data_IF_159070403293
#
_entry.id   IF_159070403293
#
_cell.length_a   1.000
_cell.length_b   1.000
_cell.length_c   1.000
_cell.angle_alpha   90.00
_cell.angle_beta   90.00
_cell.angle_gamma   90.00
#
_symmetry.space_group_name_H-M   'P 1'
#
loop_
_entity.id
_entity.type
_entity.pdbx_description
1 polymer ?
#
# COMPACT_ATOMS: atom_id res chain seq x y z
N UNK A 1 8.36 -37.02 -17.27
CA UNK A 1 8.26 -36.98 -16.25
C UNK A 1 8.87 -34.77 -16.62
N UNK A 2 7.35 -34.16 -16.57
CA UNK A 2 7.32 -32.47 -16.69
C UNK A 2 8.42 -32.16 -15.79
N UNK A 3 9.14 -31.43 -16.06
CA UNK A 3 10.43 -30.68 -15.33
C UNK A 3 9.11 -29.71 -14.43
N UNK A 4 8.71 -29.56 -13.19
CA UNK A 4 7.93 -28.63 -12.56
C UNK A 4 9.26 -27.77 -12.35
N UNK A 5 9.26 -26.36 -13.37
CA UNK A 5 10.23 -25.05 -13.37
C UNK A 5 9.76 -24.39 -11.66
N UNK A 6 10.62 -24.87 -10.98
CA UNK A 6 10.78 -24.21 -9.90
C UNK A 6 10.59 -22.51 -10.42
N UNK A 7 9.10 -21.51 -10.17
CA UNK A 7 8.92 -20.51 -10.96
C UNK A 7 8.51 -19.54 -9.60
N UNK A 8 9.76 -19.06 -9.38
CA UNK A 8 9.75 -17.68 -8.44
C UNK A 8 11.15 -17.16 -7.64
N UNK A 9 11.14 -16.04 -7.95
CA UNK A 9 12.69 -15.37 -7.72
C UNK A 9 13.68 -15.66 -6.93
N UNK A 10 12.99 -16.53 -5.69
CA UNK A 10 13.32 -17.43 -4.38
C UNK A 10 14.06 -18.48 -4.89
N UNK A 11 13.69 -19.48 -5.89
CA UNK A 11 13.97 -20.47 -6.38
C UNK A 11 14.82 -20.25 -7.60
N UNK A 12 14.79 -19.28 -8.84
CA UNK A 12 15.82 -18.90 -9.77
C UNK A 12 17.36 -18.29 -9.20
N UNK A 13 17.09 -17.59 -8.19
CA UNK A 13 18.27 -16.30 -7.76
C UNK A 13 18.30 -15.12 -8.21
N UNK A 14 17.04 -15.01 -9.19
CA UNK A 14 16.85 -13.81 -9.76
C UNK A 14 16.20 -12.79 -9.02
N UNK A 15 16.74 -11.78 -9.19
CA UNK A 15 15.82 -10.70 -8.95
C UNK A 15 14.51 -10.32 -8.64
N UNK A 16 13.81 -10.58 -7.77
CA UNK A 16 12.35 -10.41 -8.19
C UNK A 16 11.33 -8.99 -8.79
N UNK A 17 12.64 -7.99 -9.40
CA UNK A 17 12.50 -7.07 -10.23
C UNK A 17 12.51 -7.29 -11.86
N UNK A 18 13.12 -8.57 -11.72
CA UNK A 18 13.86 -9.72 -13.28
C UNK A 18 12.33 -9.95 -13.62
N UNK A 19 12.38 -11.17 -12.53
CA UNK A 19 11.22 -12.59 -12.81
C UNK A 19 10.00 -12.21 -12.69
N UNK A 20 9.65 -10.47 -12.07
CA UNK A 20 7.93 -10.77 -11.97
C UNK A 20 7.86 -9.67 -13.42
N UNK A 21 6.36 -10.18 -14.09
CA UNK A 21 5.70 -9.07 -15.27
C UNK A 21 5.76 -7.89 -14.86
N UNK A 22 5.42 -7.33 -16.11
CA UNK A 22 5.28 -5.61 -16.02
C UNK A 22 4.06 -5.36 -15.33
N UNK A 23 3.42 -5.79 -15.60
CA UNK A 23 2.15 -5.49 -14.58
C UNK A 23 2.66 -5.76 -13.27
N UNK A 24 3.24 -6.49 -12.63
CA UNK A 24 3.85 -7.12 -11.10
C UNK A 24 3.97 -5.41 -10.76
N UNK A 25 5.50 -4.98 -11.88
CA UNK A 25 6.33 -4.06 -11.68
C UNK A 25 5.49 -2.47 -11.60
N UNK A 26 4.76 -2.48 -12.04
CA UNK A 26 3.63 -1.24 -12.80
C UNK A 26 2.76 -1.03 -11.09
N UNK A 27 2.16 -1.94 -10.69
CA UNK A 27 1.31 -2.38 -9.14
C UNK A 27 2.45 -1.77 -8.24
N UNK A 28 3.50 -2.41 -8.36
CA UNK A 28 4.50 -2.43 -6.99
C UNK A 28 4.83 -0.28 -6.66
N UNK A 29 5.13 -0.24 -8.24
CA UNK A 29 5.66 1.14 -8.27
C UNK A 29 4.64 1.90 -7.96
N UNK A 30 3.21 2.20 -8.49
CA UNK A 30 1.98 2.73 -7.91
C UNK A 30 1.91 2.82 -6.48
N UNK A 31 1.53 1.46 -5.51
CA UNK A 31 1.63 1.30 -4.67
C UNK A 31 2.50 1.94 -3.43
N UNK A 32 4.01 1.74 -3.90
CA UNK A 32 4.91 2.45 -3.18
C UNK A 32 4.96 3.97 -3.72
N UNK A 33 4.42 4.84 -5.08
CA UNK A 33 3.86 6.07 -5.16
C UNK A 33 3.08 6.55 -4.06
N UNK A 34 1.61 5.67 -3.86
CA UNK A 34 1.12 6.25 -2.67
C UNK A 34 1.26 5.91 -1.41
N UNK A 35 2.19 5.06 -0.83
CA UNK A 35 3.11 4.94 0.10
C UNK A 35 3.58 5.86 0.72
N UNK A 36 4.50 6.52 -0.51
CA UNK A 36 5.39 7.43 -0.24
C UNK A 36 4.51 9.28 0.28
N UNK A 37 3.58 9.25 -0.87
CA UNK A 37 2.41 10.12 -0.55
C UNK A 37 2.09 10.37 0.95
N UNK A 38 1.52 9.09 1.04
CA UNK A 38 0.83 8.97 2.51
C UNK A 38 1.45 8.72 3.70
N UNK A 39 3.06 8.41 3.52
CA UNK A 39 3.88 9.26 4.93
C UNK A 39 4.37 10.31 5.00
N UNK A 40 4.24 11.44 3.63
CA UNK A 40 4.20 12.60 3.63
C UNK A 40 2.85 13.44 4.52
N UNK A 41 2.36 12.96 3.82
CA UNK A 41 0.16 13.22 4.40
C UNK A 41 0.61 13.28 5.85
N UNK A 42 1.05 11.90 6.39
CA UNK A 42 1.02 11.46 8.02
C UNK A 42 2.16 12.07 8.69
N UNK A 43 3.10 12.64 8.01
CA UNK A 43 4.02 13.62 8.76
C UNK A 43 3.13 14.81 8.85
N UNK A 44 2.67 15.69 7.56
CA UNK A 44 2.22 16.95 7.57
C UNK A 44 1.18 17.02 8.60
N UNK A 45 0.25 16.11 8.66
CA UNK A 45 -1.21 15.78 10.17
C UNK A 45 0.12 15.87 11.20
N UNK A 46 0.57 14.83 11.51
CA UNK A 46 1.52 14.87 13.10
C UNK A 46 2.11 16.37 13.42
N UNK A 47 2.48 17.34 12.14
CA UNK A 47 2.94 18.47 12.43
C UNK A 47 1.82 20.10 12.39
N UNK A 48 0.68 19.55 12.19
CA UNK A 48 -0.54 20.49 12.12
C UNK A 48 -1.43 20.22 13.41
N UNK A 49 -1.47 18.95 13.68
CA UNK A 49 -1.69 18.64 15.14
C UNK A 49 -0.89 19.42 16.17
N UNK A 50 0.41 19.08 16.15
CA UNK A 50 1.50 20.07 16.76
C UNK A 50 1.66 21.49 17.02
N UNK A 51 1.14 22.25 16.08
CA UNK A 51 1.28 23.49 15.46
C UNK A 51 -0.32 23.88 16.09
N UNK A 52 -0.86 23.16 16.08
CA UNK A 52 -2.89 23.53 16.77
C UNK A 52 -2.16 23.86 17.87
N UNK A 53 -1.81 23.00 18.49
CA UNK A 53 -1.16 23.39 20.24
C UNK A 53 -0.50 24.03 20.42
N UNK A 54 0.33 24.85 19.33
CA UNK A 54 1.39 25.91 19.86
C UNK A 54 0.49 27.11 19.98
N UNK A 55 -0.57 27.06 18.95
CA UNK A 55 -1.11 28.50 18.55
C UNK A 55 -2.29 28.97 19.53
N UNK A 56 -3.24 27.47 19.11
CA UNK A 56 -4.60 27.72 20.25
C UNK A 56 -4.61 27.96 21.92
N UNK A 57 -3.23 26.79 22.27
CA UNK A 57 -3.18 26.61 23.92
C UNK A 57 -4.06 25.18 23.90
N UNK A 58 -3.65 24.85 25.17
CA UNK A 58 -4.34 23.76 25.43
C UNK A 58 -5.34 23.82 26.22
N UNK A 59 -6.40 24.82 26.28
CA UNK A 59 -6.99 25.60 27.63
C UNK A 59 -8.40 24.95 27.12
N UNK A 60 -8.71 23.68 27.68
CA UNK A 60 -9.86 23.41 27.70
C UNK A 60 -10.03 21.91 27.51
N UNK A 61 -11.21 20.84 28.72
CA UNK A 61 -10.82 19.52 28.75
C UNK A 61 -10.79 18.84 27.04
N UNK A 62 -11.36 19.26 26.17
CA UNK A 62 -11.66 18.86 25.13
C UNK A 62 -10.30 19.02 24.09
N UNK A 63 -9.74 19.85 23.97
CA UNK A 63 -8.21 20.51 23.18
C UNK A 63 -7.37 19.42 22.93
N UNK A 64 -6.54 19.10 24.43
CA UNK A 64 -5.72 17.57 24.29
C UNK A 64 -6.22 16.62 24.30
N UNK A 65 -7.25 15.92 23.98
CA UNK A 65 -8.23 14.94 23.45
C UNK A 65 -7.74 15.26 21.30
N UNK A 66 -8.58 16.28 21.22
CA UNK A 66 -8.61 16.30 19.75
C UNK A 66 -6.82 16.62 19.11
N UNK A 67 -6.20 17.10 19.80
CA UNK A 67 -4.99 17.22 19.31
C UNK A 67 -3.65 16.09 19.17
N UNK A 68 -4.31 14.81 20.34
CA UNK A 68 -4.08 13.30 20.47
C UNK A 68 -4.95 12.70 19.58
N UNK A 69 -5.95 12.85 19.07
CA UNK A 69 -6.52 12.14 18.05
C UNK A 69 -5.81 12.57 16.93
N UNK A 70 -5.61 13.62 16.13
CA UNK A 70 -4.75 14.18 15.19
C UNK A 70 -3.42 13.77 15.57
N UNK A 71 -3.10 13.49 16.06
CA UNK A 71 -1.28 13.47 15.96
C UNK A 71 -1.58 11.69 16.06
N UNK A 72 -2.18 10.77 16.70
CA UNK A 72 -2.57 9.92 16.38
C UNK A 72 -2.92 9.03 15.20
N UNK A 73 -4.05 9.64 14.33
CA UNK A 73 -4.20 9.71 13.14
C UNK A 73 -3.02 9.83 12.16
N UNK A 74 -1.97 10.56 11.99
CA UNK A 74 -0.88 10.89 11.59
C UNK A 74 -0.17 9.81 11.62
N UNK A 75 0.07 9.27 12.75
CA UNK A 75 0.94 7.98 13.04
C UNK A 75 0.29 6.43 12.53
N UNK A 76 -0.72 6.67 12.44
CA UNK A 76 -1.74 5.26 12.00
C UNK A 76 -1.63 5.45 9.97
N UNK A 77 -1.53 6.72 9.93
CA UNK A 77 -1.19 6.49 8.59
C UNK A 77 0.25 6.54 7.55
N UNK A 78 0.79 7.01 8.77
CA UNK A 78 2.20 6.19 8.67
C UNK A 78 2.68 4.97 8.72
N UNK A 79 2.19 4.38 9.78
CA UNK A 79 2.33 3.23 10.02
C UNK A 79 1.77 2.00 8.46
N UNK A 80 0.29 2.71 8.31
CA UNK A 80 -0.36 2.02 7.04
C UNK A 80 0.28 2.17 6.05
N UNK A 81 1.40 3.31 5.85
CA UNK A 81 2.25 3.05 4.89
C UNK A 81 3.26 2.52 4.46
N UNK A 82 3.85 2.09 5.59
CA UNK A 82 5.11 1.33 5.68
C UNK A 82 4.56 -0.32 5.78
N UNK A 83 3.50 -0.46 5.90
CA UNK A 83 2.68 -1.82 5.72
C UNK A 83 2.57 -1.77 4.04
N UNK A 84 2.04 -0.83 3.73
CA UNK A 84 2.01 -1.03 2.28
C UNK A 84 2.97 -1.11 1.59
N UNK A 85 4.25 -0.75 2.02
CA UNK A 85 5.73 -1.12 1.14
C UNK A 85 5.90 -1.98 1.65
N UNK A 86 5.94 -2.63 2.57
CA UNK A 86 6.26 -4.27 2.79
C UNK A 86 5.06 -5.05 1.92
N UNK A 87 3.60 -4.92 1.85
CA UNK A 87 3.07 -6.14 1.10
C UNK A 87 3.50 -5.30 -0.58
N UNK A 88 3.53 -4.35 -0.78
CA UNK A 88 4.06 -4.31 -2.58
C UNK A 88 5.08 -5.09 -2.77
N UNK A 89 5.90 -4.51 -1.96
CA UNK A 89 7.32 -5.72 -2.03
C UNK A 89 7.36 -7.40 -1.74
N UNK A 90 6.32 -7.70 -1.04
CA UNK A 90 5.85 -9.14 -1.04
C UNK A 90 4.67 -9.60 -2.18
N UNK A 91 3.98 -8.34 -2.50
CA UNK A 91 3.37 -8.87 -4.31
C UNK A 91 4.41 -9.05 -5.41
N UNK A 92 5.57 -8.39 -5.16
CA UNK A 92 6.62 -8.69 -6.79
C UNK A 92 7.54 -10.05 -6.42
N UNK A 93 7.29 -10.07 -4.81
CA UNK A 93 7.68 -11.85 -5.17
C UNK A 93 6.58 -12.82 -5.13
N UNK A 94 5.28 -12.58 -5.75
CA UNK A 94 4.65 -13.38 -5.90
C UNK A 94 3.45 -13.63 -4.52
N UNK A 95 3.69 -13.10 -3.72
CA UNK A 95 2.64 -13.76 -2.44
C UNK A 95 1.63 -13.69 -2.40
N UNK A 96 0.55 -14.26 -2.86
CA UNK A 96 -0.63 -14.02 -2.53
C UNK A 96 -1.22 -13.37 -1.70
N UNK A 97 -0.98 -13.45 -0.40
CA UNK A 97 -1.54 -12.65 0.51
C UNK A 97 -1.34 -11.55 0.70
N UNK A 98 0.03 -10.98 0.06
CA UNK A 98 0.14 -9.86 0.04
C UNK A 98 -0.66 -9.02 -0.98
N UNK A 99 -1.18 -9.78 -2.02
CA UNK A 99 -2.27 -9.05 -2.69
C UNK A 99 -3.68 -8.96 -2.38
N UNK A 100 -4.30 -9.86 -1.49
CA UNK A 100 -5.21 -9.55 -0.62
C UNK A 100 -5.62 -8.56 0.45
N UNK A 101 -4.15 -8.12 1.13
CA UNK A 101 -3.63 -7.37 1.88
C UNK A 101 -3.78 -5.81 0.88
N UNK A 102 -3.65 -5.47 0.10
CA UNK A 102 -3.14 -4.36 -0.55
C UNK A 102 -4.49 -3.84 -1.26
N UNK A 103 -5.61 -5.36 -1.71
CA UNK A 103 -6.78 -5.22 -2.40
C UNK A 103 -7.53 -4.38 -0.72
N UNK A 104 -7.50 -5.08 0.29
CA UNK A 104 -8.38 -4.48 1.41
C UNK A 104 -8.09 -2.96 1.35
N UNK A 105 -6.65 -2.83 1.60
CA UNK A 105 -6.53 -1.46 1.85
C UNK A 105 -6.74 -0.07 0.15
N UNK A 106 -6.58 -0.64 -0.51
CA UNK A 106 -7.17 0.14 -1.69
C UNK A 106 -8.64 0.53 -1.24
N UNK A 107 -9.62 -1.05 -1.39
CA UNK A 107 -10.95 -0.73 -1.48
C UNK A 107 -11.33 0.81 -0.23
N UNK A 108 -10.31 0.34 1.03
CA UNK A 108 -10.26 1.31 2.36
C UNK A 108 -9.97 2.58 1.58
N UNK A 109 -9.24 2.88 0.85
CA UNK A 109 -8.39 4.48 0.70
C UNK A 109 -9.45 5.04 -0.23
N UNK A 110 -10.05 3.89 -1.08
CA UNK A 110 -11.30 4.47 -1.87
C UNK A 110 -12.85 4.94 -0.95
N UNK A 111 -12.64 4.01 0.15
CA UNK A 111 -13.73 4.63 0.77
C UNK A 111 -13.64 6.13 1.11
N UNK A 112 -12.39 6.00 1.42
CA UNK A 112 -11.55 7.30 2.47
C UNK A 112 -11.50 8.39 1.14
N UNK A 113 -11.73 8.62 -0.40
CA UNK A 113 -11.41 9.61 -1.33
C UNK A 113 -12.30 9.99 -1.06
N UNK A 114 -13.90 10.21 -0.51
CA UNK A 114 -14.91 10.74 -0.23
C UNK A 114 -14.20 12.31 0.28
N UNK A 115 -13.51 11.95 1.80
CA UNK A 115 -13.02 12.79 2.13
C UNK A 115 -12.53 14.03 1.73
N UNK A 116 -11.47 13.18 1.23
CA UNK A 116 -10.20 14.13 0.30
C UNK A 116 -11.19 14.86 -1.10
N UNK A 117 -12.17 14.24 -1.81
CA UNK A 117 -13.33 15.40 -2.79
C UNK A 117 -13.66 16.41 -1.83
N UNK A 118 -14.04 16.78 -0.44
CA UNK A 118 -14.51 17.73 -0.20
C UNK A 118 -13.35 19.17 0.25
N UNK A 119 -11.81 18.73 0.36
CA UNK A 119 -10.85 19.59 0.03
C UNK A 119 -10.13 19.77 -0.97
N UNK A 120 -9.98 18.78 -2.31
CA UNK A 120 -9.33 19.03 -3.45
C UNK A 120 -9.63 17.81 -4.28
N UNK A 121 -11.05 17.97 -5.19
CA UNK A 121 -11.53 17.20 -5.73
C UNK A 121 -10.49 16.94 -6.91
N UNK A 122 -9.14 17.52 -7.85
CA UNK A 122 -8.03 16.94 -8.14
C UNK A 122 -7.36 15.70 -8.06
N UNK A 123 -7.00 16.35 -6.96
CA UNK A 123 -5.75 15.05 -5.77
C UNK A 123 -6.58 13.80 -5.63
N UNK A 124 -8.00 14.07 -4.77
CA UNK A 124 -8.56 12.80 -4.80
C UNK A 124 -9.23 12.27 -6.33
N UNK A 125 -9.23 12.49 -7.37
CA UNK A 125 -9.33 11.70 -8.53
C UNK A 125 -8.54 11.42 -9.51
N UNK A 126 -7.63 11.89 -8.66
CA UNK A 126 -5.40 11.58 -9.24
C UNK A 126 -5.44 10.06 -8.32
N UNK A 127 -5.78 9.93 -7.18
CA UNK A 127 -5.50 9.53 -5.96
C UNK A 127 -6.62 8.15 -5.92
N UNK A 128 -7.76 8.04 -6.56
CA UNK A 128 -8.42 7.23 -6.91
C UNK A 128 -8.17 6.69 -8.22
N UNK A 129 -7.70 7.15 -8.99
CA UNK A 129 -7.43 6.63 -10.56
C UNK A 129 -5.94 5.74 -10.42
N UNK A 130 -5.01 6.37 -9.66
CA UNK A 130 -3.98 5.59 -9.23
C UNK A 130 -3.88 3.92 -8.58
N UNK A 131 -5.01 4.28 -7.28
CA UNK A 131 -5.42 3.24 -6.61
C UNK A 131 -6.20 2.10 -7.59
N UNK A 132 -6.85 2.40 -8.37
CA UNK A 132 -7.71 1.41 -9.35
C UNK A 132 -6.98 1.07 -10.17
N UNK A 133 -5.84 1.93 -10.77
CA UNK A 133 -5.17 1.07 -11.58
C UNK A 133 -4.23 0.30 -10.99
N UNK A 134 -3.45 0.39 -10.06
CA UNK A 134 -2.73 -0.37 -8.97
C UNK A 134 -3.79 -2.15 -8.91
N UNK A 135 -5.24 -1.63 -8.76
CA UNK A 135 -5.70 -2.85 -8.47
C UNK A 135 -5.75 -4.02 -9.54
N UNK A 136 -6.29 -2.98 -10.92
CA UNK A 136 -6.66 -3.70 -11.77
C UNK A 136 -4.86 -4.36 -12.49
N UNK A 137 -4.12 -3.96 -11.94
CA UNK A 137 -3.06 -4.28 -13.01
C UNK A 137 -2.36 -5.74 -11.96
N UNK A 138 -3.16 -5.71 -10.27
CA UNK A 138 -2.59 -7.30 -9.97
C UNK A 138 -3.75 -7.89 -10.51
N UNK A 139 -4.34 -7.68 -11.20
CA UNK A 139 -5.41 -8.76 -11.85
C UNK A 139 -5.48 -9.04 -12.79
N UNK A 140 -4.73 -8.64 -13.40
CA UNK A 140 -4.36 -8.59 -14.50
C UNK A 140 -3.94 -10.62 -15.37
N UNK A 141 -4.00 -11.39 -16.42
CA UNK A 141 -4.00 -12.87 -16.74
C UNK A 141 -2.65 -13.06 -16.31
N UNK A 142 -1.65 -12.01 -16.92
CA UNK A 142 0.13 -12.89 -16.44
C UNK A 142 0.15 -12.52 -14.76
N UNK A 143 -0.18 -11.24 -14.61
CA UNK A 143 -0.06 -11.14 -12.83
C UNK A 143 -0.79 -12.09 -12.11
N UNK A 144 -1.35 -13.26 -12.94
CA UNK A 144 -2.59 -14.06 -12.25
C UNK A 144 -2.13 -15.32 -12.22
N UNK A 145 -1.39 -15.23 -13.69
CA UNK A 145 -0.25 -16.57 -13.82
C UNK A 145 0.82 -16.51 -12.92
N UNK A 146 1.71 -15.85 -12.70
CA UNK A 146 2.50 -15.23 -11.85
C UNK A 146 2.59 -15.66 -10.56
N UNK A 147 1.05 -15.54 -9.71
CA UNK A 147 0.90 -15.14 -8.63
C UNK A 147 0.49 -16.78 -8.26
N UNK A 148 -0.41 -17.56 -8.89
CA UNK A 148 -0.22 -19.02 -8.84
C UNK A 148 0.17 -20.07 -9.64
N UNK A 149 1.48 -19.32 -9.55
CA UNK A 149 2.59 -20.26 -9.68
C UNK A 149 3.38 -21.11 -8.58
N UNK A 150 3.12 -22.64 -8.89
CA UNK A 150 2.82 -23.62 -7.53
C UNK A 150 4.51 -23.37 -7.05
N UNK A 151 4.61 -23.00 -5.75
CA UNK A 151 5.14 -22.81 -4.87
C UNK A 151 5.50 -24.48 -4.47
N UNK A 152 7.10 -24.28 -4.43
CA UNK A 152 7.36 -26.26 -4.50
C UNK A 152 6.56 -26.26 -2.91
N UNK A 153 5.78 -27.32 -2.62
CA UNK A 153 5.61 -28.21 -1.59
C UNK A 153 6.78 -28.79 -1.87
N UNK A 154 7.16 -28.68 -0.23
CA UNK A 154 7.91 -30.04 0.15
C UNK A 154 7.77 -31.15 -0.31
N UNK A 155 8.17 -32.11 -1.78
CA UNK A 155 8.01 -33.17 -1.93
C UNK A 155 9.00 -33.94 -0.76
N UNK A 156 8.10 -34.81 -0.30
CA UNK A 156 8.24 -35.14 0.73
C UNK A 156 9.70 -35.70 1.40
N UNK A 157 10.33 -35.42 1.85
CA UNK A 157 11.37 -36.63 2.81
C UNK A 157 10.71 -37.09 3.96
#
# INVERSE_FOLDING_TARGET
MADRTLSGPEFTGERPLEASPWEIKLSFGLWLAEAILALISGILVVFAGAAVALVVGTEGDAAPITIALVVGAGILIMALAVFRIVCAAKLLRGKPWARNALTILGVLALIGVTLEFQGNAGVAIAHALVTVVALVTMYLPNSNAYIRAPFPTSAGV
#
